data_IF_466091493152
#
_entry.id   IF_466091493152
#
_cell.length_a   1.000
_cell.length_b   1.000
_cell.length_c   1.000
_cell.angle_alpha   90.00
_cell.angle_beta   90.00
_cell.angle_gamma   90.00
#
_symmetry.space_group_name_H-M   'P 1'
#
loop_
_entity.id
_entity.type
_entity.pdbx_description
1 polymer ?
#
# COMPACT_ATOMS: atom_id res chain seq x y z
N UNK A 1 5.01 12.05 -5.73
CA UNK A 1 3.84 10.78 -6.03
C UNK A 1 3.96 10.64 -7.18
N UNK A 2 3.61 9.11 -7.68
CA UNK A 2 3.04 8.80 -8.92
C UNK A 2 2.62 7.29 -9.12
N UNK A 3 1.58 7.02 -10.10
CA UNK A 3 1.33 6.00 -10.58
C UNK A 3 2.68 4.90 -11.51
N UNK A 4 2.42 3.69 -10.93
CA UNK A 4 3.45 3.41 -11.30
C UNK A 4 2.92 1.98 -12.36
N UNK A 5 3.27 2.56 -13.38
CA UNK A 5 3.10 1.78 -15.08
C UNK A 5 3.56 0.42 -14.87
N UNK A 6 2.80 -0.73 -15.92
CA UNK A 6 3.30 -1.67 -15.96
C UNK A 6 5.07 -2.13 -15.78
N UNK A 7 5.62 -3.05 -15.28
CA UNK A 7 6.73 -3.10 -15.29
C UNK A 7 7.73 -1.89 -15.08
N UNK A 8 6.89 -0.82 -14.41
CA UNK A 8 7.77 0.18 -13.69
C UNK A 8 8.37 -0.60 -12.39
N UNK A 9 9.47 0.21 -12.03
CA UNK A 9 9.99 -0.29 -10.68
C UNK A 9 10.23 1.13 -10.13
N UNK A 10 9.63 1.48 -8.81
CA UNK A 10 10.42 3.46 -8.10
C UNK A 10 11.30 2.27 -7.06
N UNK A 11 12.18 2.85 -6.92
CA UNK A 11 12.92 2.80 -5.31
C UNK A 11 12.94 3.87 -4.68
N UNK A 12 12.40 3.58 -2.95
CA UNK A 12 12.14 4.84 -1.80
C UNK A 12 13.33 4.66 -1.35
N UNK A 13 14.40 5.59 -0.96
CA UNK A 13 14.78 5.55 0.15
C UNK A 13 14.16 6.70 1.70
N UNK A 14 14.12 5.59 2.34
CA UNK A 14 13.58 6.06 3.36
C UNK A 14 14.24 5.98 4.75
N UNK A 15 14.30 7.10 5.92
CA UNK A 15 15.27 6.82 7.17
C UNK A 15 14.23 6.48 7.96
N UNK A 16 13.20 5.93 8.44
CA UNK A 16 12.37 5.71 9.42
C UNK A 16 11.53 4.81 8.60
N UNK A 17 10.01 5.33 8.36
CA UNK A 17 8.72 5.11 7.43
C UNK A 17 8.63 5.22 6.74
N UNK A 18 8.03 4.30 5.89
CA UNK A 18 7.25 3.97 4.33
C UNK A 18 5.78 4.03 4.51
N UNK A 19 4.88 4.70 3.96
CA UNK A 19 3.57 3.95 3.74
C UNK A 19 3.23 4.41 2.26
N UNK A 20 2.44 2.64 1.82
CA UNK A 20 2.14 3.08 0.40
C UNK A 20 0.82 2.37 0.34
N UNK A 21 0.06 2.99 -0.50
CA UNK A 21 -1.50 2.36 -0.71
C UNK A 21 -1.21 1.89 -2.19
N UNK A 22 -1.56 0.65 -2.20
CA UNK A 22 -1.58 -0.09 -3.51
C UNK A 22 -2.83 -0.55 -3.72
N UNK A 23 -3.61 -0.05 -5.39
CA UNK A 23 -4.51 -0.75 -5.68
C UNK A 23 -4.94 -1.58 -6.50
N UNK A 24 -3.94 -2.30 -6.71
CA UNK A 24 -3.70 -3.89 -7.35
C UNK A 24 -2.59 -4.80 -6.91
N UNK A 25 -2.83 -5.12 -4.84
CA UNK A 25 -1.78 -5.85 -4.59
C UNK A 25 -1.10 -6.88 -5.24
N UNK A 26 -2.07 -7.99 -5.52
CA UNK A 26 -1.42 -8.89 -6.50
C UNK A 26 -1.51 -8.81 -7.53
N UNK A 27 -0.91 -7.61 -8.19
CA UNK A 27 -0.19 -7.37 -9.14
C UNK A 27 1.67 -6.67 -9.02
N UNK A 28 1.90 -6.49 -7.69
CA UNK A 28 3.10 -5.96 -7.46
C UNK A 28 3.95 -6.73 -6.74
N UNK A 29 5.30 -7.18 -6.97
CA UNK A 29 6.07 -7.24 -5.61
C UNK A 29 6.96 -6.34 -5.02
N UNK A 30 6.94 -6.29 -3.80
CA UNK A 30 7.25 -4.99 -3.00
C UNK A 30 8.66 -5.90 -2.25
N UNK A 31 9.89 -5.22 -2.25
CA UNK A 31 11.00 -5.64 -1.63
C UNK A 31 11.50 -4.68 -0.69
N UNK A 32 12.44 -5.45 0.64
CA UNK A 32 12.86 -4.35 1.73
C UNK A 32 14.17 -5.13 1.84
N UNK A 33 14.83 -3.91 1.88
CA UNK A 33 16.27 -4.51 1.10
C UNK A 33 16.74 -5.40 1.12
N UNK A 34 16.46 -5.71 -0.69
CA UNK A 34 16.53 -6.59 -1.38
C UNK A 34 16.01 -7.99 -1.14
N UNK A 35 15.05 -8.48 0.37
CA UNK A 35 14.01 -9.57 0.29
C UNK A 35 12.67 -8.69 0.24
N UNK A 36 12.25 -9.87 -0.46
CA UNK A 36 10.65 -10.23 -1.21
C UNK A 36 10.04 -9.96 0.36
N UNK A 37 9.19 -9.62 0.43
CA UNK A 37 8.44 -9.34 1.58
C UNK A 37 6.93 -10.22 1.10
N UNK A 38 6.72 -10.78 0.23
CA UNK A 38 5.66 -12.15 -0.25
C UNK A 38 4.47 -11.62 -0.29
N UNK A 39 3.45 -11.60 -0.66
CA UNK A 39 2.31 -11.00 -1.45
C UNK A 39 1.55 -10.28 -0.68
N UNK A 40 1.64 -8.78 -1.18
CA UNK A 40 0.95 -7.97 -0.04
C UNK A 40 -1.07 -8.55 0.06
N UNK A 41 -1.37 -8.44 -1.01
CA UNK A 41 -2.87 -9.15 -0.96
C UNK A 41 -3.53 -9.52 -2.28
N UNK A 42 -4.39 -10.30 -2.65
CA UNK A 42 -5.21 -10.77 -3.74
C UNK A 42 -5.60 -9.48 -5.07
N UNK A 43 -5.23 -9.83 -6.24
CA UNK A 43 -5.56 -9.28 -7.18
C UNK A 43 -6.67 -7.92 -7.09
N UNK A 44 -6.55 -7.19 -7.39
CA UNK A 44 -7.59 -6.13 -7.40
C UNK A 44 -7.69 -5.57 -6.07
N UNK A 45 -7.23 -6.37 -4.82
CA UNK A 45 -7.09 -5.37 -3.83
C UNK A 45 -6.58 -4.22 -3.32
N UNK A 46 -7.18 -3.13 -2.67
CA UNK A 46 -6.14 -2.07 -2.10
C UNK A 46 -5.55 -2.39 -1.06
N UNK A 47 -4.84 -2.46 -0.94
CA UNK A 47 -3.92 -2.24 0.69
C UNK A 47 -3.26 -1.45 0.76
N UNK A 48 -2.74 -1.55 2.21
CA UNK A 48 -1.31 -0.32 3.20
C UNK A 48 -0.51 -0.85 3.45
N UNK A 49 0.62 -0.44 2.61
CA UNK A 49 1.60 -1.50 3.40
C UNK A 49 2.55 -0.26 3.98
N UNK A 50 2.93 -0.60 5.33
CA UNK A 50 3.96 -0.04 6.20
C UNK A 50 4.57 -0.88 6.12
N UNK A 51 6.10 0.19 6.00
CA UNK A 51 7.12 -0.64 6.13
C UNK A 51 7.45 0.65 7.32
N UNK A 52 8.37 -0.40 8.53
CA UNK A 52 9.59 -0.06 9.69
C UNK A 52 10.53 -0.37 9.05
N UNK A 53 11.92 0.41 9.92
CA UNK A 53 13.19 -0.14 10.21
C UNK A 53 13.33 -2.05 10.00
N UNK A 54 12.02 -2.41 11.10
CA UNK A 54 12.15 -3.48 11.88
C UNK A 54 11.13 -4.40 11.29
N UNK A 55 10.36 -4.12 10.69
CA UNK A 55 9.00 -4.95 10.64
C UNK A 55 8.41 -4.19 9.28
N UNK A 56 7.57 -4.85 8.31
CA UNK A 56 6.53 -4.83 7.91
C UNK A 56 5.09 -5.19 7.75
N UNK A 57 3.93 -4.08 7.60
CA UNK A 57 2.61 -4.35 8.27
C UNK A 57 1.38 -4.59 6.98
N UNK A 58 1.09 -5.20 6.60
CA UNK A 58 -0.07 -5.65 5.32
C UNK A 58 -0.99 -5.24 6.24
N UNK A 59 -2.20 -3.77 5.48
CA UNK A 59 -3.31 -3.40 6.49
C UNK A 59 -4.04 -3.59 5.04
N UNK A 60 -6.18 -3.53 5.91
CA UNK A 60 -7.06 -3.23 4.87
C UNK A 60 -6.74 -1.61 4.59
N UNK A 61 -7.28 -1.24 3.59
CA UNK A 61 -7.52 0.27 3.41
C UNK A 61 -8.55 0.53 5.06
N UNK A 62 -8.43 1.61 5.66
CA UNK A 62 -9.53 2.20 6.50
C UNK A 62 -10.45 2.97 5.50
N UNK A 63 -11.12 2.04 5.41
CA UNK A 63 -12.27 2.66 4.08
C UNK A 63 -13.13 4.11 5.43
N UNK A 64 -12.53 5.12 5.62
CA UNK A 64 -13.13 6.17 6.10
C UNK A 64 -14.78 5.93 5.04
N UNK A 65 -15.65 5.80 5.93
CA UNK A 65 -16.90 5.69 5.28
C UNK A 65 -17.63 7.17 5.20
N UNK A 66 -17.98 7.82 3.75
CA UNK A 66 -18.26 9.19 3.53
C UNK A 66 -19.56 9.40 4.87
N UNK A 67 -18.76 10.79 5.51
CA UNK A 67 -20.22 11.07 6.11
C UNK A 67 -21.43 11.22 5.48
N UNK A 68 -22.73 10.31 6.38
CA UNK A 68 -23.64 10.29 6.06
C UNK A 68 -24.04 11.22 5.63
N UNK A 69 -25.06 11.85 4.70
CA UNK A 69 -25.44 13.15 4.44
C UNK A 69 -25.97 13.33 6.00
N UNK A 70 -26.04 14.38 6.51
CA UNK A 70 -27.20 14.73 7.27
C UNK A 70 -28.26 14.96 7.55
N UNK A 71 -29.47 14.28 7.51
CA UNK A 71 -30.62 14.08 6.66
C UNK A 71 -31.10 15.29 6.29
N UNK A 72 -31.74 15.27 4.92
CA UNK A 72 -32.43 16.35 4.69
C UNK A 72 -34.20 16.26 5.33
N UNK A 73 -34.05 17.33 5.74
CA UNK A 73 -35.50 17.57 6.62
C UNK A 73 -36.16 19.15 5.57
#
# INVERSE_FOLDING_TARGET
MGVLEPGQTQTMNTSETARMVVGNAGGITVQKAGRDIGPIGPRGQVRVVRLTKDQVEILEPNRVAPPKPAGEV
#
